data_IF_507355254167
#
_entry.id   IF_507355254167
#
_cell.length_a   1.000
_cell.length_b   1.000
_cell.length_c   1.000
_cell.angle_alpha   90.00
_cell.angle_beta   90.00
_cell.angle_gamma   90.00
#
_symmetry.space_group_name_H-M   'P 1'
#
loop_
_entity.id
_entity.type
_entity.pdbx_description
1 polymer ?
#
# COMPACT_ATOMS: atom_id res chain seq x y z
N UNK A 1 -16.43 -65.62 12.97
CA UNK A 1 -15.87 -65.17 14.18
C UNK A 1 -15.03 -63.36 13.41
N UNK A 2 -15.61 -62.45 12.97
CA UNK A 2 -14.88 -61.03 12.56
C UNK A 2 -14.53 -60.46 13.88
N UNK A 3 -13.42 -60.52 13.87
CA UNK A 3 -12.48 -59.77 14.91
C UNK A 3 -13.01 -57.80 14.67
N UNK A 4 -13.92 -57.98 15.55
CA UNK A 4 -14.38 -56.12 15.43
C UNK A 4 -12.91 -55.25 15.68
N UNK A 5 -12.52 -54.19 14.14
CA UNK A 5 -11.41 -53.46 14.61
C UNK A 5 -11.87 -52.47 15.63
N UNK A 6 -11.04 -53.17 16.70
CA UNK A 6 -10.92 -52.03 17.70
C UNK A 6 -10.35 -50.49 17.70
N UNK A 7 -10.80 -49.53 17.88
CA UNK A 7 -10.52 -48.09 17.55
C UNK A 7 -9.33 -48.04 18.77
N UNK A 8 -8.11 -48.14 18.10
CA UNK A 8 -7.12 -47.72 18.92
C UNK A 8 -7.08 -45.94 18.99
N UNK A 9 -6.64 -45.40 19.64
CA UNK A 9 -6.78 -43.82 20.46
C UNK A 9 -5.21 -43.91 19.66
N UNK A 10 -5.36 -42.30 18.81
CA UNK A 10 -4.05 -41.54 18.67
C UNK A 10 -2.99 -41.38 19.95
N UNK A 11 -1.91 -41.37 20.00
CA UNK A 11 -1.13 -41.08 20.61
C UNK A 11 -0.75 -39.64 21.24
N UNK A 12 -0.17 -39.00 22.56
CA UNK A 12 0.21 -37.78 22.08
C UNK A 12 0.74 -37.25 21.14
N UNK A 13 1.69 -38.16 21.04
CA UNK A 13 3.00 -37.97 20.28
C UNK A 13 1.80 -38.04 18.61
N UNK A 14 1.43 -38.45 18.25
CA UNK A 14 0.59 -38.51 16.59
C UNK A 14 -0.19 -37.64 16.68
N UNK A 15 -0.70 -36.72 17.75
CA UNK A 15 -1.70 -35.46 17.69
C UNK A 15 -0.36 -34.37 17.46
N UNK A 16 0.52 -34.78 18.12
CA UNK A 16 1.54 -33.49 17.54
C UNK A 16 2.53 -33.42 16.39
N UNK A 17 2.34 -34.63 15.80
CA UNK A 17 3.07 -34.52 14.49
C UNK A 17 1.23 -34.33 13.68
N UNK A 18 0.34 -34.50 13.77
CA UNK A 18 -0.72 -33.92 13.12
C UNK A 18 -0.53 -32.93 13.36
N UNK A 19 -0.77 -31.83 14.41
CA UNK A 19 -0.54 -30.58 14.73
C UNK A 19 0.23 -29.86 13.48
N UNK A 20 1.59 -30.05 13.72
CA UNK A 20 2.60 -29.67 12.84
C UNK A 20 2.42 -29.42 11.64
N UNK A 21 2.02 -30.99 10.81
CA UNK A 21 1.64 -30.93 9.94
C UNK A 21 0.58 -29.98 9.04
N UNK A 22 -0.42 -29.91 10.03
CA UNK A 22 -1.57 -28.86 9.87
C UNK A 22 -0.76 -27.32 9.67
N UNK A 23 -0.32 -26.76 11.25
CA UNK A 23 0.56 -26.27 10.87
C UNK A 23 1.49 -25.76 9.77
N UNK A 24 1.74 -26.22 9.48
CA UNK A 24 3.00 -26.10 7.97
C UNK A 24 1.71 -25.85 6.93
N UNK A 25 0.88 -26.25 6.19
CA UNK A 25 0.25 -26.55 5.67
C UNK A 25 -0.42 -25.23 5.44
N UNK A 26 -0.84 -24.88 6.95
CA UNK A 26 -1.41 -23.34 7.01
C UNK A 26 -0.04 -22.20 6.86
N UNK A 27 0.46 -22.33 7.42
CA UNK A 27 1.79 -21.00 6.86
C UNK A 27 1.97 -21.22 5.29
N UNK A 28 1.93 -22.49 4.94
CA UNK A 28 2.37 -22.49 3.36
C UNK A 28 1.20 -21.78 2.40
N UNK A 29 -0.28 -22.06 2.43
CA UNK A 29 -1.29 -21.45 2.03
C UNK A 29 -1.03 -19.79 2.49
N UNK A 30 -0.99 -19.60 3.86
CA UNK A 30 -0.97 -18.05 4.17
C UNK A 30 0.26 -17.47 2.91
N UNK A 31 1.27 -18.06 2.88
CA UNK A 31 2.35 -17.58 1.84
C UNK A 31 2.21 -17.67 0.33
N UNK A 32 1.23 -18.48 0.31
CA UNK A 32 1.17 -18.23 -0.99
C UNK A 32 -0.12 -17.64 -1.43
N UNK A 33 -0.92 -16.94 -0.24
CA UNK A 33 -2.20 -16.10 -0.52
C UNK A 33 -1.32 -14.44 -0.70
N UNK A 34 -0.04 -14.62 0.14
CA UNK A 34 0.18 -12.89 -0.01
C UNK A 34 1.38 -12.69 -0.67
N UNK A 35 1.20 -14.24 -1.80
CA UNK A 35 2.43 -13.93 -2.65
C UNK A 35 1.58 -13.28 -3.77
N UNK A 36 -0.17 -13.94 -3.73
CA UNK A 36 -1.21 -13.75 -5.01
C UNK A 36 -1.09 -12.38 -4.57
N UNK A 37 -1.46 -11.79 -3.43
CA UNK A 37 -1.36 -10.44 -3.65
C UNK A 37 -0.47 -9.71 -3.85
N UNK A 38 0.41 -10.00 -3.27
CA UNK A 38 1.53 -9.03 -4.26
C UNK A 38 1.72 -8.68 -5.58
N UNK A 39 1.86 -10.27 -5.80
CA UNK A 39 1.57 -10.17 -7.34
C UNK A 39 0.01 -9.38 -8.37
N UNK A 40 -0.69 -9.54 -7.53
CA UNK A 40 -1.97 -8.57 -7.87
C UNK A 40 -1.70 -7.00 -7.62
N UNK A 41 -1.25 -6.74 -6.27
CA UNK A 41 -0.36 -5.04 -6.39
C UNK A 41 0.48 -4.52 -7.12
N UNK A 42 1.69 -5.91 -7.84
CA UNK A 42 2.19 -5.20 -9.01
C UNK A 42 1.86 -4.81 -9.92
N UNK A 43 0.74 -6.11 -10.28
CA UNK A 43 -0.37 -5.68 -11.54
C UNK A 43 -0.91 -4.22 -11.69
N UNK A 44 -1.64 -3.95 -10.96
CA UNK A 44 -2.35 -2.74 -10.53
C UNK A 44 -1.57 -1.88 -10.79
N UNK A 45 -0.75 -1.32 -10.02
CA UNK A 45 0.69 -0.73 -9.64
C UNK A 45 0.96 -0.21 -11.36
N UNK A 46 1.51 -1.25 -11.93
CA UNK A 46 1.49 -1.41 -13.67
C UNK A 46 0.38 -0.84 -14.39
N UNK A 47 -0.49 -0.89 -13.90
CA UNK A 47 -1.98 -0.25 -14.87
C UNK A 47 -1.74 1.02 -15.13
N UNK A 48 -2.16 1.45 -16.66
CA UNK A 48 -2.12 2.67 -17.04
C UNK A 48 -2.80 3.40 -16.46
N UNK A 49 -3.57 3.19 -15.54
CA UNK A 49 -4.53 4.55 -14.91
C UNK A 49 -3.56 4.85 -13.58
N UNK A 50 -2.63 3.64 -12.68
CA UNK A 50 -2.33 3.71 -11.87
C UNK A 50 -1.37 4.72 -11.72
N UNK A 51 -0.47 4.90 -13.14
CA UNK A 51 0.51 5.55 -13.80
C UNK A 51 -0.06 6.96 -14.05
N UNK A 52 -1.47 7.06 -14.49
CA UNK A 52 -1.85 8.54 -14.70
C UNK A 52 -1.95 9.43 -13.38
N UNK A 53 -2.72 8.42 -12.36
CA UNK A 53 -2.90 9.05 -10.95
C UNK A 53 -1.87 9.38 -10.22
N UNK A 54 -0.53 8.26 -10.49
CA UNK A 54 0.97 9.16 -9.89
C UNK A 54 1.70 10.02 -10.50
N UNK A 55 0.94 10.75 -11.95
CA UNK A 55 1.63 11.56 -12.50
C UNK A 55 0.76 12.75 -12.38
N UNK A 56 -0.27 12.79 -11.92
CA UNK A 56 -1.73 13.86 -11.66
C UNK A 56 -1.12 13.98 -9.93
N UNK A 57 -0.91 13.23 -9.01
CA UNK A 57 -0.11 13.57 -7.90
C UNK A 57 0.96 14.30 -7.45
N UNK A 58 2.13 13.72 -8.75
CA UNK A 58 3.42 14.83 -8.79
C UNK A 58 2.70 16.13 -9.24
N UNK A 59 2.39 15.78 -10.23
CA UNK A 59 2.24 17.79 -10.66
C UNK A 59 1.24 18.11 -9.71
N UNK A 60 0.14 17.94 -8.86
CA UNK A 60 -0.23 18.57 -7.90
C UNK A 60 0.43 19.16 -7.03
N UNK A 61 1.42 17.92 -6.21
CA UNK A 61 2.57 18.50 -4.95
C UNK A 61 3.52 19.38 -6.16
N UNK A 62 3.79 18.93 -7.28
CA UNK A 62 5.10 20.24 -7.48
C UNK A 62 3.99 22.06 -7.83
N UNK A 63 3.15 22.06 -8.31
CA UNK A 63 2.41 22.85 -8.07
C UNK A 63 2.85 23.84 -6.34
N UNK A 64 2.19 22.82 -5.61
CA UNK A 64 1.59 23.22 -3.92
C UNK A 64 2.86 23.63 -3.53
N UNK A 65 4.12 23.26 -3.78
CA UNK A 65 5.84 23.49 -3.43
C UNK A 65 5.99 24.56 -4.13
N UNK A 66 5.66 25.25 -5.36
CA UNK A 66 5.99 26.36 -6.26
C UNK A 66 5.01 27.16 -5.67
N UNK A 67 4.01 26.92 -5.04
CA UNK A 67 3.24 28.19 -4.49
C UNK A 67 4.19 28.36 -2.68
N UNK A 68 4.01 27.34 -2.18
CA UNK A 68 5.04 27.57 -1.07
C UNK A 68 6.02 28.14 -0.42
N UNK A 69 7.25 27.47 -1.73
CA UNK A 69 8.24 27.57 -1.75
C UNK A 69 9.11 28.04 -3.44
N UNK A 70 8.96 28.89 -3.60
CA UNK A 70 9.29 29.19 -5.27
C UNK A 70 10.75 28.97 -5.43
N UNK A 71 11.14 29.29 -4.58
CA UNK A 71 12.93 29.02 -3.88
C UNK A 71 13.66 28.24 -3.60
N UNK A 72 12.77 27.71 -3.28
CA UNK A 72 13.87 26.36 -2.79
C UNK A 72 13.58 25.48 -3.85
N UNK A 73 15.10 24.74 -3.83
CA UNK A 73 15.22 23.27 -4.77
C UNK A 73 15.49 22.34 -3.81
N UNK A 74 15.87 21.40 -4.62
CA UNK A 74 15.11 19.21 -4.52
C UNK A 74 16.29 19.17 -2.94
N UNK A 75 17.31 19.92 -2.63
CA UNK A 75 17.96 19.93 -1.05
C UNK A 75 17.43 20.88 -0.35
N UNK A 76 16.62 21.46 -0.50
CA UNK A 76 15.67 22.06 0.77
C UNK A 76 14.27 21.65 1.14
N UNK A 77 13.90 20.59 0.54
CA UNK A 77 12.85 20.22 0.44
C UNK A 77 13.32 19.10 1.13
N UNK A 78 14.52 18.08 0.54
CA UNK A 78 14.96 16.91 1.76
C UNK A 78 15.29 17.46 2.88
N UNK A 79 15.97 18.74 3.29
CA UNK A 79 16.35 19.04 4.73
C UNK A 79 14.91 19.10 5.38
N UNK A 80 13.97 19.48 4.71
CA UNK A 80 12.45 19.98 5.36
C UNK A 80 11.50 18.37 5.51
N UNK A 81 12.72 17.74 4.79
CA UNK A 81 11.50 16.41 4.84
C UNK A 81 11.91 15.57 6.48
N UNK A 82 13.56 15.87 6.20
CA UNK A 82 14.25 15.10 7.82
C UNK A 82 13.73 15.67 9.21
N UNK A 83 13.54 17.03 8.63
CA UNK A 83 13.59 17.58 9.77
C UNK A 83 12.03 17.39 10.32
N UNK A 84 11.01 16.65 9.35
CA UNK A 84 9.77 16.91 9.57
C UNK A 84 9.67 15.51 10.41
N UNK A 85 10.51 14.38 9.79
CA UNK A 85 10.62 13.00 10.51
C UNK A 85 10.57 12.82 11.55
N UNK A 86 11.24 14.53 12.56
CA UNK A 86 11.27 13.74 14.23
C UNK A 86 10.02 14.19 14.85
N UNK A 87 8.53 14.52 14.07
CA UNK A 87 7.23 15.13 14.35
C UNK A 87 5.83 13.65 14.68
N UNK A 88 5.25 14.17 15.06
CA UNK A 88 3.51 12.84 14.91
C UNK A 88 4.11 13.17 13.54
N UNK A 89 3.57 11.67 12.97
CA UNK A 89 3.42 11.47 11.88
C UNK A 89 1.91 11.72 11.67
N UNK A 90 0.39 11.55 12.72
CA UNK A 90 -0.93 11.51 11.94
C UNK A 90 -0.67 12.72 11.82
N UNK A 91 -0.38 14.08 12.63
CA UNK A 91 -0.51 15.21 12.56
C UNK A 91 -0.02 16.15 11.53
N UNK A 92 1.24 15.20 10.76
CA UNK A 92 1.80 15.77 9.38
C UNK A 92 0.90 15.42 8.31
N UNK A 93 0.47 14.09 8.34
CA UNK A 93 0.08 13.74 7.55
C UNK A 93 -1.56 14.85 7.19
N UNK A 94 -2.23 14.95 8.19
CA UNK A 94 -3.19 16.12 8.37
C UNK A 94 -3.10 17.22 7.73
N UNK A 95 -1.82 17.99 8.06
CA UNK A 95 -1.56 19.44 7.58
C UNK A 95 -0.91 18.93 5.95
N UNK A 96 -0.63 18.13 5.70
CA UNK A 96 0.22 17.66 4.17
C UNK A 96 -1.55 17.65 3.26
N UNK A 97 -2.40 17.25 4.05
CA UNK A 97 -3.78 17.16 3.12
C UNK A 97 -3.81 18.50 2.37
N UNK A 98 -4.57 19.47 3.77
CA UNK A 98 -5.08 20.48 4.07
C UNK A 98 -4.06 21.69 3.49
N UNK A 99 -2.95 21.28 3.28
CA UNK A 99 -2.21 22.51 2.36
C UNK A 99 -1.96 21.81 0.60
N UNK A 100 -2.32 20.40 -0.02
CA UNK A 100 -2.67 20.38 -1.01
C UNK A 100 -4.41 20.54 -1.64
N UNK A 101 -5.11 20.29 -0.70
CA UNK A 101 -6.71 21.15 -0.67
C UNK A 101 -6.54 22.61 -1.10
N UNK A 102 -5.57 23.19 -0.18
CA UNK A 102 -5.20 24.73 -0.41
C UNK A 102 -4.62 25.34 -1.20
N UNK A 103 -3.61 24.36 -2.09
CA UNK A 103 -2.21 25.04 -2.85
C UNK A 103 -2.16 24.02 -3.87
N UNK A 104 -2.60 22.85 -4.01
CA UNK A 104 -3.11 21.63 -5.04
C UNK A 104 -3.54 21.81 -5.87
N UNK A 105 -4.95 22.91 -6.05
CA UNK A 105 -6.06 22.79 -6.94
C UNK A 105 -5.51 22.52 -8.46
N UNK A 106 -5.72 21.21 -8.85
CA UNK A 106 -6.17 20.95 -10.06
C UNK A 106 -6.33 21.90 -11.16
N UNK A 107 -5.76 22.48 -12.01
CA UNK A 107 -6.71 23.57 -12.80
C UNK A 107 -7.57 22.53 -13.75
N UNK A 108 -9.09 22.82 -13.76
CA UNK A 108 -9.62 22.03 -14.71
C UNK A 108 -9.06 22.19 -16.28
N UNK A 109 -8.74 21.05 -17.11
CA UNK A 109 -8.35 21.16 -18.11
C UNK A 109 -9.91 22.04 -18.77
N UNK A 110 -9.07 22.91 -20.25
CA UNK A 110 -10.33 23.40 -20.82
C UNK A 110 -10.99 22.34 -21.35
N UNK A 111 -12.37 22.54 -20.95
CA UNK A 111 -13.75 21.68 -21.56
C UNK A 111 -13.19 21.94 -23.04
N UNK A 112 -13.11 20.81 -24.06
CA UNK A 112 -13.47 20.57 -25.53
C UNK A 112 -14.41 21.56 -25.71
N UNK A 113 -14.20 22.25 -26.56
CA UNK A 113 -14.92 23.16 -27.08
C UNK A 113 -15.58 22.59 -27.94
N UNK A 114 -17.03 22.33 -28.06
CA UNK A 114 -18.45 21.41 -28.42
C UNK A 114 -18.04 22.15 -30.26
N UNK A 115 -16.99 21.55 -31.24
CA UNK A 115 -17.42 21.88 -32.67
C UNK A 115 -18.82 22.03 -32.93
N UNK A 116 -19.22 22.97 -32.59
CA UNK A 116 -21.05 23.48 -33.30
C UNK A 116 -20.29 23.24 -35.13
#
# INVERSE_FOLDING_TARGET
MEEGKKRVRRTAEQRLADLEQKHAEIMERQRAAIAKIEEQKKQLMQTPSARKDKVELEKRFARAAYVLAPEWDQRHFIAAIELALAEDQEALQNRGEKLLEEHGKGRRGRRPRKLS
#
